data_IF_509359539990
#
_entry.id   IF_509359539990
#
_cell.length_a   1.000
_cell.length_b   1.000
_cell.length_c   1.000
_cell.angle_alpha   90.00
_cell.angle_beta   90.00
_cell.angle_gamma   90.00
#
_symmetry.space_group_name_H-M   'P 1'
#
loop_
_entity.id
_entity.type
_entity.pdbx_description
1 polymer ?
#
# COMPACT_ATOMS: atom_id res chain seq x y z
N UNK A 1 -0.94 -22.47 13.46
CA UNK A 1 -0.75 -21.81 12.23
C UNK A 1 -1.57 -20.20 12.62
N UNK A 2 -0.80 -19.27 12.33
CA UNK A 2 -0.24 -17.97 12.20
C UNK A 2 -1.55 -17.77 10.84
N UNK A 3 -2.58 -16.73 11.66
CA UNK A 3 -3.41 -16.19 10.68
C UNK A 3 -3.20 -14.44 10.07
N UNK A 4 -3.46 -14.89 8.92
CA UNK A 4 -3.07 -13.46 7.98
C UNK A 4 -4.45 -13.07 7.82
N UNK A 5 -4.75 -11.44 7.69
CA UNK A 5 -5.29 -11.09 6.89
C UNK A 5 -5.27 -9.91 6.55
N UNK A 6 -5.44 -10.26 4.68
CA UNK A 6 -4.52 -9.16 3.87
C UNK A 6 -5.82 -8.20 2.79
N UNK A 7 -5.05 -7.29 3.37
CA UNK A 7 -5.76 -6.05 2.84
C UNK A 7 -5.57 -5.69 1.22
N UNK A 8 -6.56 -5.90 0.43
CA UNK A 8 -5.45 -5.71 -1.08
C UNK A 8 -6.00 -4.01 -1.72
N UNK A 9 -5.06 -3.26 -2.16
CA UNK A 9 -5.35 -2.29 -2.77
C UNK A 9 -6.32 -1.38 -2.40
N UNK A 10 -6.56 -0.76 -1.22
CA UNK A 10 -7.55 0.34 -0.76
C UNK A 10 -8.26 1.54 -1.94
N UNK A 11 -7.07 1.83 -2.31
CA UNK A 11 -6.81 3.05 -3.42
C UNK A 11 -7.71 4.42 -2.69
N UNK A 12 -7.55 4.71 -1.42
CA UNK A 12 -8.41 5.71 -0.33
C UNK A 12 -7.79 6.83 -1.58
N UNK A 13 -9.12 7.73 -1.48
CA UNK A 13 -9.19 8.78 -2.30
C UNK A 13 -10.34 9.87 -1.94
N UNK A 14 -10.22 11.29 -1.88
CA UNK A 14 -11.21 12.47 -1.33
C UNK A 14 -12.68 11.80 -1.93
N UNK A 15 -12.25 11.03 -2.96
CA UNK A 15 -13.87 11.01 -4.07
C UNK A 15 -14.91 10.13 -3.66
N UNK A 16 -14.06 9.12 -2.48
CA UNK A 16 -14.92 7.77 -1.96
C UNK A 16 -14.76 7.91 -0.65
N UNK A 17 -15.58 7.67 -0.06
CA UNK A 17 -16.34 7.14 1.49
C UNK A 17 -15.03 6.58 1.73
N UNK A 18 -14.30 6.81 3.03
CA UNK A 18 -13.63 5.83 3.91
C UNK A 18 -14.17 4.36 4.79
N UNK A 19 -15.69 4.44 4.94
CA UNK A 19 -16.32 3.65 5.78
C UNK A 19 -16.31 2.07 5.18
N UNK A 20 -15.56 2.09 3.92
CA UNK A 20 -15.07 0.47 4.06
C UNK A 20 -13.55 0.13 5.17
N UNK A 21 -12.78 1.18 5.49
CA UNK A 21 -11.89 0.79 6.06
C UNK A 21 -12.19 0.57 7.59
N UNK A 22 -13.42 1.26 7.82
CA UNK A 22 -13.87 0.86 9.41
C UNK A 22 -14.62 0.28 9.07
N UNK A 23 -15.12 -0.94 8.45
CA UNK A 23 -15.65 -2.15 8.39
C UNK A 23 -15.05 -3.14 8.20
N UNK A 24 -13.75 -3.28 7.27
CA UNK A 24 -12.39 -3.97 7.50
C UNK A 24 -11.86 -3.98 8.75
N UNK A 25 -11.57 -2.82 9.82
CA UNK A 25 -11.32 -2.40 10.79
C UNK A 25 -12.02 -3.30 11.81
N UNK A 26 -13.50 -3.06 11.39
CA UNK A 26 -14.54 -4.01 12.57
C UNK A 26 -14.50 -5.59 11.78
N UNK A 27 -14.37 -5.86 10.94
CA UNK A 27 -13.79 -7.86 10.26
C UNK A 27 -12.65 -8.04 11.35
N UNK A 28 -11.72 -7.00 11.21
CA UNK A 28 -9.96 -7.78 11.43
C UNK A 28 -10.31 -8.04 13.22
N UNK A 29 -11.02 -6.71 13.62
CA UNK A 29 -11.59 -6.93 14.94
C UNK A 29 -11.93 -8.32 15.50
N UNK A 30 -13.24 -8.78 14.60
CA UNK A 30 -14.08 -10.13 15.21
C UNK A 30 -13.22 -11.23 14.38
N UNK A 31 -12.38 -11.23 13.27
CA UNK A 31 -11.46 -12.28 12.94
C UNK A 31 -10.06 -13.02 13.69
N UNK A 32 -9.55 -11.64 14.58
CA UNK A 32 -8.29 -11.77 15.52
C UNK A 32 -7.29 -12.16 14.66
N UNK A 33 -6.77 -11.56 14.06
CA UNK A 33 -5.57 -11.96 12.90
C UNK A 33 -4.47 -11.92 13.88
N UNK A 34 -3.49 -12.56 13.79
CA UNK A 34 -2.12 -12.32 13.94
C UNK A 34 -1.30 -11.12 13.70
N UNK A 35 -1.55 -11.36 12.43
CA UNK A 35 -0.82 -10.20 11.16
C UNK A 35 -2.02 -9.80 10.49
N UNK A 36 -1.82 -8.49 9.98
CA UNK A 36 -2.91 -7.55 8.74
C UNK A 36 -1.59 -7.16 8.06
N UNK A 37 -1.76 -7.13 6.63
CA UNK A 37 -0.84 -7.19 5.63
C UNK A 37 -1.48 -6.26 4.92
N UNK A 38 -1.22 -5.09 4.30
CA UNK A 38 -1.65 -4.26 3.39
C UNK A 38 -0.80 -4.13 2.00
N UNK A 39 -1.25 -4.78 1.30
CA UNK A 39 -0.64 -4.94 -0.01
C UNK A 39 -0.49 -4.08 -0.61
N UNK A 40 0.01 -3.05 -0.57
CA UNK A 40 -0.02 -1.50 -1.13
C UNK A 40 -1.00 -1.08 -1.87
N UNK A 41 -0.98 0.42 -2.28
CA UNK A 41 -1.67 0.98 -3.34
C UNK A 41 -3.09 1.37 -2.36
N UNK A 42 -2.56 1.57 -0.91
CA UNK A 42 -3.45 2.36 0.15
C UNK A 42 -4.00 3.77 -0.14
N UNK A 43 -2.91 4.46 -0.53
CA UNK A 43 -3.51 5.75 -1.02
C UNK A 43 -3.30 5.61 -2.75
N UNK A 44 -4.02 6.57 -3.40
CA UNK A 44 -4.75 6.52 -4.47
C UNK A 44 -3.96 7.81 -5.53
N UNK A 45 -3.28 8.66 -4.75
CA UNK A 45 -2.02 9.89 -5.20
C UNK A 45 -2.62 9.95 -6.22
N UNK A 46 -4.21 10.54 -6.37
CA UNK A 46 -4.37 10.70 -7.51
C UNK A 46 -4.03 12.37 -7.90
N UNK A 47 -3.66 13.09 -7.06
CA UNK A 47 -3.05 14.50 -7.73
C UNK A 47 -1.52 14.44 -8.20
N UNK A 48 -1.07 13.23 -8.24
CA UNK A 48 0.24 13.14 -8.88
C UNK A 48 0.03 11.99 -10.12
N UNK A 49 -0.66 12.13 -10.39
CA UNK A 49 -1.18 11.12 -11.71
C UNK A 49 -1.14 11.65 -12.41
N UNK A 50 0.59 11.05 -13.17
CA UNK A 50 0.95 11.97 -14.91
C UNK A 50 0.26 11.24 -15.76
N UNK A 51 -0.57 10.35 -15.80
CA UNK A 51 -1.93 10.02 -17.05
C UNK A 51 -2.93 11.42 -16.69
N UNK A 52 -3.31 11.55 -16.26
CA UNK A 52 -4.52 12.54 -16.08
C UNK A 52 -4.06 13.79 -16.13
N UNK A 53 -2.67 14.13 -16.33
CA UNK A 53 -2.28 15.62 -16.30
C UNK A 53 -3.34 16.21 -17.58
N UNK A 54 -3.68 17.40 -17.86
CA UNK A 54 -4.62 18.40 -18.50
C UNK A 54 -5.48 17.84 -19.18
N UNK A 55 -5.91 16.53 -18.46
CA UNK A 55 -7.63 16.24 -18.31
C UNK A 55 -8.56 17.42 -17.70
N UNK A 56 -9.54 17.18 -17.68
CA UNK A 56 -10.64 17.75 -16.91
C UNK A 56 -10.74 17.16 -15.58
N UNK A 57 -10.69 15.94 -15.55
CA UNK A 57 -10.56 15.07 -14.08
C UNK A 57 -9.69 15.53 -13.57
N UNK A 58 -8.44 16.13 -13.50
CA UNK A 58 -7.41 16.74 -12.95
C UNK A 58 -7.92 18.31 -11.71
N UNK A 59 -9.02 18.67 -12.03
CA UNK A 59 -9.01 20.29 -11.59
C UNK A 59 -9.37 19.87 -10.31
N UNK A 60 -9.09 20.65 -9.51
CA UNK A 60 -8.93 20.32 -7.83
C UNK A 60 -8.10 19.28 -7.19
N UNK A 61 -7.68 18.46 -7.96
CA UNK A 61 -6.80 17.46 -7.78
C UNK A 61 -5.87 18.45 -6.36
N UNK A 62 -5.76 17.63 -5.55
CA UNK A 62 -4.20 18.69 -4.38
C UNK A 62 -3.52 17.20 -3.37
N UNK A 63 -2.44 17.09 -3.07
CA UNK A 63 -1.31 16.45 -2.51
C UNK A 63 -1.89 16.59 -1.42
N UNK A 64 -2.17 17.78 -0.48
CA UNK A 64 -2.63 18.06 1.00
C UNK A 64 -3.54 17.11 1.13
N UNK A 65 -4.95 17.11 0.47
CA UNK A 65 -6.11 16.47 0.38
C UNK A 65 -5.70 14.86 0.35
N UNK A 66 -4.85 14.41 -0.47
CA UNK A 66 -4.46 12.98 -0.58
C UNK A 66 -4.15 12.49 0.83
N UNK A 67 -3.32 13.21 0.82
CA UNK A 67 -2.65 12.97 2.28
C UNK A 67 -3.34 12.76 3.60
N UNK A 68 -4.77 14.16 3.46
CA UNK A 68 -5.17 14.26 4.52
C UNK A 68 -6.68 13.08 4.90
N UNK A 69 -6.30 12.10 3.57
CA UNK A 69 -7.92 11.12 3.31
C UNK A 69 -6.87 10.00 3.49
N UNK A 70 -5.88 9.87 3.42
CA UNK A 70 -5.00 8.80 3.78
C UNK A 70 -5.42 8.63 5.26
N UNK A 71 -5.26 9.25 6.31
CA UNK A 71 -4.91 10.05 7.48
C UNK A 71 -6.29 9.16 8.06
N UNK A 72 -7.30 9.97 7.58
CA UNK A 72 -8.77 9.57 7.87
C UNK A 72 -8.58 8.29 7.62
N UNK A 73 -8.60 7.64 6.66
CA UNK A 73 -8.49 6.12 6.52
C UNK A 73 -8.29 5.45 7.20
N UNK A 74 -6.67 5.82 7.64
CA UNK A 74 -6.14 4.52 8.82
C UNK A 74 -6.98 4.89 10.16
N UNK A 75 -7.37 6.51 10.82
CA UNK A 75 -8.28 6.50 11.90
C UNK A 75 -9.60 5.33 11.77
N UNK A 76 -10.27 5.28 10.22
CA UNK A 76 -11.31 4.83 10.33
C UNK A 76 -11.19 3.35 10.73
N UNK A 77 -10.04 3.18 10.38
CA UNK A 77 -9.39 0.97 10.15
C UNK A 77 -9.22 1.34 11.49
N UNK A 78 -8.57 1.81 12.48
CA UNK A 78 -7.95 1.94 13.83
C UNK A 78 -9.14 1.81 14.61
N UNK A 79 -10.11 2.84 14.16
CA UNK A 79 -11.54 2.86 15.13
C UNK A 79 -12.11 1.67 14.82
N UNK A 80 -12.16 0.74 14.04
CA UNK A 80 -12.42 -0.22 13.80
C UNK A 80 -12.30 -1.19 14.19
N UNK A 81 -11.17 -1.22 14.54
CA UNK A 81 -10.14 -2.25 15.39
C UNK A 81 -10.62 -2.34 16.89
N UNK A 82 -11.11 -0.96 16.96
CA UNK A 82 -11.38 -1.01 18.87
C UNK A 82 -10.65 -1.54 19.96
N UNK A 83 -9.16 -0.96 19.90
CA UNK A 83 -8.33 -0.82 20.70
C UNK A 83 -7.36 -2.25 20.55
N UNK A 84 -7.84 -3.35 19.90
CA UNK A 84 -6.88 -4.08 19.77
C UNK A 84 -5.70 -3.83 18.70
N UNK A 85 -4.15 -4.52 18.92
CA UNK A 85 -3.36 -3.70 18.07
C UNK A 85 -2.55 -5.28 17.60
N UNK A 86 -3.27 -5.91 16.47
CA UNK A 86 -2.34 -6.73 15.68
C UNK A 86 -1.09 -6.14 15.37
N UNK A 87 -0.24 -7.14 14.22
CA UNK A 87 0.84 -6.98 13.87
C UNK A 87 0.53 -6.02 12.27
N UNK A 88 0.96 -5.15 12.19
CA UNK A 88 0.33 -4.49 10.56
C UNK A 88 1.42 -4.37 10.15
N UNK A 89 1.55 -4.79 8.68
CA UNK A 89 2.60 -4.70 7.67
C UNK A 89 1.92 -3.62 6.77
N UNK A 90 2.27 -2.43 5.94
CA UNK A 90 2.57 -1.68 5.20
C UNK A 90 3.21 -1.79 3.84
N UNK A 91 2.93 -2.64 2.76
CA UNK A 91 3.92 -2.47 1.67
C UNK A 91 3.44 -1.34 0.65
N UNK A 92 4.41 -0.52 0.69
CA UNK A 92 4.35 0.35 -0.43
C UNK A 92 3.67 0.15 -1.96
N UNK A 93 3.07 0.55 -2.89
CA UNK A 93 2.20 -0.10 -4.12
C UNK A 93 3.07 1.19 -4.82
N UNK A 94 2.58 0.97 -6.16
CA UNK A 94 3.05 2.10 -7.44
C UNK A 94 2.46 2.96 -6.62
N UNK A 95 1.12 3.36 -6.80
CA UNK A 95 0.67 4.89 -6.00
C UNK A 95 1.36 5.59 -5.13
N UNK A 96 1.82 4.59 -3.79
CA UNK A 96 2.68 5.85 -3.37
C UNK A 96 3.77 5.81 -3.37
N UNK A 97 4.40 5.30 -4.58
CA UNK A 97 5.53 5.50 -5.22
C UNK A 97 5.73 6.86 -6.50
N UNK A 98 4.57 7.19 -6.44
CA UNK A 98 4.32 8.78 -7.23
C UNK A 98 5.01 9.72 -6.57
N UNK A 99 4.91 9.34 -4.91
CA UNK A 99 5.45 10.76 -4.73
C UNK A 99 7.43 10.47 -4.99
N UNK A 100 8.10 9.48 -4.61
CA UNK A 100 9.39 9.33 -5.11
C UNK A 100 9.45 9.53 -6.57
N UNK A 101 8.59 9.06 -7.37
CA UNK A 101 8.75 9.66 -8.90
C UNK A 101 8.44 11.28 -9.22
N UNK A 102 7.80 11.43 -8.57
CA UNK A 102 7.65 13.01 -8.85
C UNK A 102 8.87 13.93 -8.60
N UNK A 103 9.29 13.46 -7.11
CA UNK A 103 10.61 14.07 -6.74
C UNK A 103 12.11 13.81 -7.33
N UNK A 104 11.85 12.52 -7.77
CA UNK A 104 12.99 12.31 -9.31
C UNK A 104 13.11 13.35 -10.17
N UNK A 105 11.38 13.38 -10.52
CA UNK A 105 11.00 14.38 -11.90
C UNK A 105 11.36 15.91 -11.73
N UNK A 106 10.64 16.46 -10.00
CA UNK A 106 10.83 17.78 -9.99
C UNK A 106 11.64 18.05 -8.47
N UNK A 107 13.23 17.39 -8.65
CA UNK A 107 14.15 17.61 -7.51
C UNK A 107 13.83 18.80 -6.48
N UNK A 108 13.18 19.66 -6.87
CA UNK A 108 12.97 20.90 -5.99
C UNK A 108 12.00 20.68 -5.05
N UNK A 109 11.02 19.74 -5.04
CA UNK A 109 10.41 18.81 -4.28
C UNK A 109 10.81 17.68 -3.35
N UNK A 110 12.33 17.94 -3.11
CA UNK A 110 12.86 17.12 -2.25
C UNK A 110 12.65 17.78 -0.49
N UNK A 111 12.44 16.88 0.12
CA UNK A 111 12.40 17.29 1.61
C UNK A 111 11.16 17.93 1.49
N UNK A 112 10.12 18.63 0.71
CA UNK A 112 8.78 18.59 0.78
C UNK A 112 7.96 17.84 0.91
N UNK A 113 7.69 17.06 0.01
CA UNK A 113 6.84 15.88 -0.01
C UNK A 113 7.78 14.39 0.02
N UNK A 114 6.97 13.82 0.65
CA UNK A 114 7.46 12.23 1.23
C UNK A 114 6.65 11.00 1.69
N UNK A 115 6.80 9.98 1.41
CA UNK A 115 6.16 8.55 1.64
C UNK A 115 5.99 8.91 3.29
N UNK A 116 6.45 9.66 4.25
CA UNK A 116 6.53 9.96 5.61
C UNK A 116 4.97 10.64 6.14
N UNK A 117 4.81 11.33 4.78
CA UNK A 117 3.49 12.47 5.45
C UNK A 117 2.30 11.33 5.56
N UNK A 118 2.35 9.83 5.37
CA UNK A 118 1.37 9.16 5.14
C UNK A 118 0.89 8.73 6.68
N UNK A 119 1.73 8.68 7.76
CA UNK A 119 2.79 8.84 8.59
C UNK A 119 2.10 7.13 9.29
N UNK A 120 2.19 6.21 8.14
CA UNK A 120 1.65 5.08 8.27
C UNK A 120 2.20 4.55 10.13
N UNK A 121 3.64 4.63 10.51
CA UNK A 121 3.96 4.25 11.50
C UNK A 121 3.67 5.10 12.44
N UNK A 122 3.05 5.93 12.66
CA UNK A 122 2.44 6.56 13.58
C UNK A 122 0.86 6.19 14.26
N UNK A 123 0.16 5.36 12.73
CA UNK A 123 -0.61 4.53 12.96
C UNK A 123 -0.59 3.07 13.01
N UNK A 124 0.65 2.83 13.99
CA UNK A 124 1.15 1.27 14.70
C UNK A 124 1.63 0.32 13.09
N UNK A 125 1.91 0.69 11.59
CA UNK A 125 1.95 -0.21 10.92
C UNK A 125 3.47 -0.14 10.80
N UNK A 126 4.12 -1.26 10.38
CA UNK A 126 5.51 -1.52 9.90
C UNK A 126 5.21 -1.35 8.31
N UNK A 127 5.88 -0.39 7.60
CA UNK A 127 6.17 0.31 6.11
C UNK A 127 7.75 -0.63 5.63
N UNK A 128 6.75 -1.19 4.26
CA UNK A 128 8.40 -1.51 3.19
C UNK A 128 8.01 -0.63 2.25
N UNK A 129 9.44 -0.84 1.83
CA UNK A 129 9.49 0.26 0.28
C UNK A 129 8.63 -0.93 -1.21
N UNK A 130 8.35 0.08 -1.77
CA UNK A 130 8.11 -0.59 -2.74
C UNK A 130 9.36 -1.67 -3.78
N UNK A 131 8.44 -2.84 -4.31
CA UNK A 131 9.08 -3.92 -4.60
C UNK A 131 9.47 -4.54 -4.34
N UNK A 132 10.03 -4.17 -2.44
CA UNK A 132 10.76 -5.04 -1.23
C UNK A 132 10.25 -6.29 -0.98
N UNK A 133 10.21 -7.46 -1.12
CA UNK A 133 9.27 -8.32 -0.89
C UNK A 133 9.69 -8.61 0.99
N UNK A 134 8.53 -9.36 1.20
CA UNK A 134 8.47 -9.08 2.70
C UNK A 134 8.19 -10.44 3.23
N UNK A 135 8.94 -11.41 4.10
CA UNK A 135 8.05 -12.86 4.80
C UNK A 135 7.35 -12.81 5.97
N UNK A 136 6.50 -12.99 6.00
CA UNK A 136 5.30 -13.22 7.45
C UNK A 136 5.55 -14.77 7.52
N UNK A 137 5.72 -15.50 8.60
CA UNK A 137 5.32 -16.63 8.96
C UNK A 137 5.94 -17.92 7.76
N UNK A 138 6.82 -17.48 6.83
CA UNK A 138 6.83 -18.92 5.81
C UNK A 138 6.01 -17.80 4.42
N UNK A 139 5.23 -16.76 4.09
CA UNK A 139 4.66 -16.68 3.60
C UNK A 139 5.35 -14.98 2.86
N UNK A 140 5.33 -15.23 1.25
CA UNK A 140 5.98 -14.01 0.74
C UNK A 140 4.88 -12.88 0.53
N UNK A 141 5.01 -11.69 0.50
CA UNK A 141 3.95 -10.38 0.31
C UNK A 141 4.98 -9.54 -0.20
N UNK A 142 4.42 -8.72 -1.73
CA UNK A 142 4.75 -7.85 -2.21
C UNK A 142 3.63 -7.38 -2.82
N UNK A 143 3.86 -6.24 -3.16
CA UNK A 143 2.44 -5.53 -4.00
C UNK A 143 2.42 -5.73 -5.80
N UNK A 144 3.61 -5.79 -6.19
CA UNK A 144 4.01 -6.75 -6.81
C UNK A 144 5.31 -7.02 -7.41
N UNK A 145 5.60 -8.20 -7.22
CA UNK A 145 7.20 -8.83 -7.51
C UNK A 145 8.26 -8.14 -8.51
N UNK A 146 8.96 -7.78 -8.39
CA UNK A 146 9.95 -7.07 -9.72
C UNK A 146 10.56 -8.51 -10.26
N UNK A 147 10.46 -9.21 -10.74
CA UNK A 147 10.78 -10.01 -11.83
C UNK A 147 11.21 -10.36 -13.33
N UNK A 148 10.64 -9.44 -13.69
CA UNK A 148 11.30 -8.96 -15.22
C UNK A 148 12.79 -8.63 -15.02
N UNK A 149 12.69 -8.15 -16.67
CA UNK A 149 13.94 -7.30 -16.90
C UNK A 149 12.95 -5.99 -16.67
N UNK A 150 14.11 -5.03 -16.16
CA UNK A 150 13.50 -3.26 -15.95
C UNK A 150 12.41 -3.39 -15.03
N UNK A 151 12.30 -4.50 -14.04
CA UNK A 151 11.40 -4.61 -12.96
C UNK A 151 10.14 -4.81 -13.47
N UNK A 152 9.17 -4.80 -14.30
CA UNK A 152 8.40 -5.34 -14.76
C UNK A 152 7.83 -6.59 -13.98
N UNK A 153 6.71 -6.71 -13.82
CA UNK A 153 5.90 -7.86 -13.59
C UNK A 153 6.25 -9.06 -14.11
N UNK A 154 6.36 -10.63 -13.41
CA UNK A 154 5.90 -12.09 -13.95
C UNK A 154 5.10 -11.58 -15.29
N UNK A 155 5.05 -12.21 -16.17
CA UNK A 155 3.91 -12.51 -16.81
C UNK A 155 4.17 -14.01 -17.88
N UNK A 156 2.98 -14.21 -18.18
CA UNK A 156 3.14 -15.81 -18.60
C UNK A 156 2.89 -17.02 -18.01
N UNK A 157 2.59 -18.42 -18.86
CA UNK A 157 1.81 -19.17 -17.99
C UNK A 157 1.94 -19.72 -16.53
N UNK A 158 3.29 -19.73 -16.25
CA UNK A 158 3.82 -20.26 -15.34
C UNK A 158 4.51 -19.32 -13.98
N UNK A 159 3.56 -18.19 -13.95
CA UNK A 159 3.92 -17.22 -12.61
C UNK A 159 4.44 -17.68 -11.67
N UNK A 160 3.76 -18.79 -11.12
CA UNK A 160 4.02 -19.09 -9.37
C UNK A 160 5.44 -19.84 -9.61
N UNK A 161 5.42 -20.72 -10.79
CA UNK A 161 7.19 -21.48 -10.39
C UNK A 161 8.08 -20.49 -11.47
N UNK A 162 8.10 -19.47 -11.75
CA UNK A 162 8.70 -18.50 -12.42
C UNK A 162 9.57 -17.76 -10.99
N UNK A 163 8.40 -17.18 -9.84
CA UNK A 163 8.25 -16.53 -8.70
C UNK A 163 9.13 -17.66 -7.65
N UNK A 164 8.87 -18.53 -7.79
CA UNK A 164 9.64 -19.72 -6.79
C UNK A 164 11.17 -19.00 -7.16
N UNK A 165 11.50 -19.86 -8.15
CA UNK A 165 12.49 -20.10 -8.54
C UNK A 165 13.09 -18.55 -7.97
N UNK A 166 12.92 -17.37 -9.04
CA UNK A 166 13.60 -15.80 -8.64
C UNK A 166 14.09 -15.79 -7.26
N UNK A 167 13.10 -16.24 -6.28
CA UNK A 167 13.05 -15.50 -5.05
C UNK A 167 13.79 -16.95 -4.35
N UNK A 168 14.42 -18.10 -4.73
CA UNK A 168 15.32 -19.00 -3.93
C UNK A 168 14.38 -19.56 -3.23
N UNK A 169 13.24 -19.29 -3.34
CA UNK A 169 11.54 -20.39 -2.20
C UNK A 169 11.78 -21.91 -2.68
N UNK A 170 12.19 -22.63 -1.88
CA UNK A 170 11.95 -23.95 -1.87
C UNK A 170 10.40 -23.93 -1.89
N UNK A 171 9.82 -25.31 -2.79
CA UNK A 171 8.50 -25.86 -2.13
C UNK A 171 8.30 -26.62 -1.63
N UNK A 172 8.36 -26.66 -0.87
CA UNK A 172 7.78 -27.95 0.49
C UNK A 172 6.70 -28.52 0.55
#
# INVERSE_FOLDING_TARGET
MATHLVIGDPHCTPKASNDRLLWAGKFAHDLKPDTIVCRGDFASMDSLSSYDHGNNSFEGRRYKKDVEHVHDALEQFNKGLNGRRPRKIMLLGNHEDRINRTVDEIPELDGTISTDDFKFKKYGWEVHEYQIPVVVDGVYYCHNFPTGVMGKPISGDNIGRALLIKNKVSST
#
